data_IF_585226205082
#
_entry.id   IF_585226205082
#
_cell.length_a   1.000
_cell.length_b   1.000
_cell.length_c   1.000
_cell.angle_alpha   90.00
_cell.angle_beta   90.00
_cell.angle_gamma   90.00
#
_symmetry.space_group_name_H-M   'P 1'
#
loop_
_entity.id
_entity.type
_entity.pdbx_description
1 polymer ?
#
# COMPACT_ATOMS: atom_id res chain seq x y z
N UNK A 1 -25.85 15.90 18.97
CA UNK A 1 -25.23 16.39 17.83
C UNK A 1 -23.68 16.77 18.53
N UNK A 2 -23.41 16.77 19.83
CA UNK A 2 -22.40 17.15 20.57
C UNK A 2 -21.05 16.12 20.03
N UNK A 3 -20.96 14.28 20.11
CA UNK A 3 -20.07 13.58 20.37
C UNK A 3 -19.82 12.91 18.97
N UNK A 4 -20.53 13.46 18.21
CA UNK A 4 -19.26 13.33 16.81
C UNK A 4 -18.68 14.68 16.48
N UNK A 5 -18.71 16.05 16.69
CA UNK A 5 -17.75 16.75 16.78
C UNK A 5 -16.73 16.72 17.36
N UNK A 6 -16.70 15.92 18.57
CA UNK A 6 -15.29 15.79 20.01
C UNK A 6 -14.24 14.62 19.46
N UNK A 7 -15.05 13.81 17.95
CA UNK A 7 -14.35 12.56 17.23
C UNK A 7 -13.55 13.54 16.19
N UNK A 8 -13.89 14.33 16.17
CA UNK A 8 -13.10 15.25 14.30
C UNK A 8 -12.50 16.25 15.23
N UNK A 9 -12.25 16.85 16.39
CA UNK A 9 -11.73 18.22 16.94
C UNK A 9 -9.96 18.12 17.20
N UNK A 10 -9.22 16.95 17.20
CA UNK A 10 -8.16 16.91 17.33
C UNK A 10 -7.05 15.78 17.46
N UNK A 11 -7.68 14.82 16.20
CA UNK A 11 -6.46 13.67 15.76
C UNK A 11 -6.56 13.66 14.21
N UNK A 12 -7.07 14.72 13.42
CA UNK A 12 -7.34 14.82 12.08
C UNK A 12 -6.77 16.09 11.51
N UNK A 13 -5.84 16.13 11.87
CA UNK A 13 -4.94 17.66 11.29
C UNK A 13 -4.47 16.26 9.78
N UNK A 14 -4.85 16.46 8.84
CA UNK A 14 -4.56 15.77 7.26
C UNK A 14 -3.31 17.38 6.99
N UNK A 15 -2.99 16.66 6.73
CA UNK A 15 -1.43 17.97 6.62
C UNK A 15 -1.53 18.61 5.00
N UNK A 16 -1.56 19.44 4.98
CA UNK A 16 -1.40 20.31 3.51
C UNK A 16 -0.57 19.82 2.08
N UNK A 17 -1.50 19.61 1.26
CA UNK A 17 -1.10 18.83 0.02
C UNK A 17 0.49 18.96 -0.50
N UNK A 18 0.93 17.57 -0.70
CA UNK A 18 2.71 17.64 -0.88
C UNK A 18 2.65 18.32 -2.51
N UNK A 19 2.36 19.82 -2.73
CA UNK A 19 2.65 20.21 -4.38
C UNK A 19 3.75 20.14 -4.81
N UNK A 20 4.15 19.60 -5.86
CA UNK A 20 5.18 19.52 -6.56
C UNK A 20 5.68 21.33 -6.20
N UNK A 21 6.70 21.01 -5.30
CA UNK A 21 7.75 22.46 -5.16
C UNK A 21 8.08 22.71 -6.76
N UNK A 22 7.32 23.16 -7.05
CA UNK A 22 7.71 24.05 -8.79
C UNK A 22 8.65 25.07 -8.61
N UNK A 23 9.43 25.67 -7.30
CA UNK A 23 10.54 26.07 -7.09
C UNK A 23 11.77 25.07 -7.21
N UNK A 24 12.78 25.96 -7.53
CA UNK A 24 13.83 25.79 -7.66
C UNK A 24 15.04 24.11 -7.13
N UNK A 25 14.46 24.10 -5.81
CA UNK A 25 14.55 23.25 -4.64
C UNK A 25 14.55 21.71 -5.41
N UNK A 26 13.79 21.45 -6.35
CA UNK A 26 13.13 19.98 -7.15
C UNK A 26 14.70 19.37 -7.52
N UNK A 27 15.46 20.66 -8.23
CA UNK A 27 16.31 20.32 -9.23
C UNK A 27 17.54 19.28 -8.48
N UNK A 28 17.89 19.39 -7.14
CA UNK A 28 18.67 18.39 -6.83
C UNK A 28 18.15 17.17 -6.47
N UNK A 29 17.16 16.58 -6.07
CA UNK A 29 16.28 15.78 -5.50
C UNK A 29 16.74 14.60 -6.09
N UNK A 30 17.01 12.94 -5.68
CA UNK A 30 17.14 12.25 -6.18
C UNK A 30 16.55 11.27 -7.52
N UNK A 31 15.21 11.60 -7.10
CA UNK A 31 14.06 11.57 -7.89
C UNK A 31 14.53 12.09 -9.27
N UNK A 32 14.11 13.61 -9.63
CA UNK A 32 15.23 14.30 -10.28
C UNK A 32 16.27 14.18 -11.02
N UNK A 33 17.10 13.56 -10.46
CA UNK A 33 18.55 13.26 -11.15
C UNK A 33 18.28 11.96 -11.68
N UNK A 34 17.59 10.79 -10.81
CA UNK A 34 17.44 9.68 -11.43
C UNK A 34 16.16 9.22 -12.11
N UNK A 35 15.40 10.06 -12.41
CA UNK A 35 13.97 10.38 -12.94
C UNK A 35 13.55 9.34 -13.85
N UNK A 36 14.98 8.83 -14.71
CA UNK A 36 14.64 7.90 -15.46
C UNK A 36 14.64 6.55 -15.59
N UNK A 37 15.60 6.26 -14.48
CA UNK A 37 15.48 4.79 -13.42
C UNK A 37 14.17 4.58 -12.73
N UNK A 38 13.38 5.73 -12.04
CA UNK A 38 12.40 5.50 -11.48
C UNK A 38 11.49 5.17 -12.20
N UNK A 39 11.20 6.20 -13.70
CA UNK A 39 10.15 5.78 -14.58
C UNK A 39 10.26 4.43 -15.14
N UNK A 40 11.37 3.61 -15.55
CA UNK A 40 11.92 2.44 -15.93
C UNK A 40 11.22 1.23 -15.02
N UNK A 41 11.57 1.26 -14.00
CA UNK A 41 11.18 0.79 -12.58
C UNK A 41 9.32 0.30 -13.25
N UNK A 42 9.09 1.85 -13.01
CA UNK A 42 7.93 1.96 -12.58
C UNK A 42 6.99 1.30 -13.99
N UNK A 43 7.09 1.64 -15.30
CA UNK A 43 6.64 1.02 -15.84
C UNK A 43 6.99 -0.81 -16.22
N UNK A 44 8.17 -1.26 -15.77
CA UNK A 44 8.40 -2.21 -16.09
C UNK A 44 6.89 -2.91 -15.25
N UNK A 45 6.47 -2.54 -13.93
CA UNK A 45 5.74 -2.84 -12.83
C UNK A 45 4.46 -2.41 -14.01
N UNK A 46 4.33 -1.88 -14.88
CA UNK A 46 2.84 -1.31 -15.66
C UNK A 46 2.36 -0.62 -14.87
N UNK A 47 2.48 0.48 -13.61
CA UNK A 47 1.84 1.63 -13.05
C UNK A 47 1.31 2.60 -13.76
N UNK A 48 0.20 2.37 -14.12
CA UNK A 48 -0.33 3.90 -14.06
C UNK A 48 -1.07 4.83 -13.58
N UNK A 49 -0.47 5.95 -13.22
CA UNK A 49 -0.89 7.17 -12.53
C UNK A 49 -2.51 7.47 -12.99
N UNK A 50 -2.64 8.04 -11.33
CA UNK A 50 -4.18 8.76 -11.92
C UNK A 50 -3.56 10.11 -11.27
N UNK A 51 -4.55 10.77 -12.23
CA UNK A 51 -4.81 12.33 -12.13
C UNK A 51 -4.24 12.86 -10.62
N UNK A 52 -4.75 12.49 -9.60
CA UNK A 52 -4.43 12.58 -8.70
C UNK A 52 -2.66 12.35 -8.50
N UNK A 53 -1.95 11.53 -8.59
CA UNK A 53 -0.82 11.32 -8.52
C UNK A 53 -0.30 11.79 -9.22
N UNK A 54 -0.58 12.55 -10.14
CA UNK A 54 0.72 13.62 -11.12
C UNK A 54 0.33 14.77 -10.10
N UNK A 55 -0.53 15.27 -9.82
CA UNK A 55 -0.80 16.42 -8.86
C UNK A 55 -0.39 16.18 -7.57
N UNK A 56 0.02 15.53 -7.09
CA UNK A 56 0.90 15.23 -5.79
C UNK A 56 -0.26 15.72 -4.60
N UNK A 57 -1.88 15.34 -5.01
CA UNK A 57 -2.38 15.19 -3.82
C UNK A 57 -2.13 14.40 -2.49
N UNK A 58 -2.67 15.19 -1.29
CA UNK A 58 -2.95 13.97 -0.45
C UNK A 58 -3.69 13.03 -0.78
N UNK A 59 -2.96 11.41 -0.30
CA UNK A 59 -4.09 10.34 -0.10
C UNK A 59 -4.68 10.26 0.32
N UNK A 60 -6.08 9.84 -0.34
CA UNK A 60 -7.53 9.73 -0.01
C UNK A 60 -7.90 8.25 0.04
N UNK A 61 -7.60 7.16 1.15
CA UNK A 61 -7.72 6.52 0.95
C UNK A 61 -9.23 5.94 1.29
N UNK A 62 -10.24 6.47 1.86
CA UNK A 62 -11.70 6.04 2.02
C UNK A 62 -12.42 6.25 0.76
N UNK A 63 -11.84 8.28 -0.15
CA UNK A 63 -12.37 7.83 -0.97
C UNK A 63 -12.44 7.55 -2.71
N UNK A 64 -10.98 6.44 -2.58
CA UNK A 64 -10.78 5.61 -3.24
C UNK A 64 -11.20 4.20 -2.98
N UNK A 65 -12.04 3.52 -2.14
CA UNK A 65 -12.55 2.57 -1.59
C UNK A 65 -13.37 2.22 -3.07
N UNK A 66 -13.06 0.85 -3.04
CA UNK A 66 -14.39 0.07 -4.02
C UNK A 66 -15.18 0.11 -3.20
N UNK A 67 -16.57 0.47 -3.91
CA UNK A 67 -18.02 0.27 -3.29
C UNK A 67 -18.33 -0.71 -2.90
N UNK A 68 -18.11 -2.05 -3.86
CA UNK A 68 -18.47 -3.63 -3.37
C UNK A 68 -17.96 -3.94 -2.00
N UNK A 69 -16.77 -3.54 -1.74
CA UNK A 69 -15.76 -3.96 -0.41
C UNK A 69 -16.82 -2.88 0.89
N UNK A 70 -16.72 -1.62 0.40
CA UNK A 70 -17.56 -0.92 1.62
C UNK A 70 -19.08 -1.90 1.64
N UNK A 71 -19.61 -1.67 0.71
CA UNK A 71 -20.97 -2.61 0.98
C UNK A 71 -21.07 -4.34 1.68
N UNK A 72 -19.87 -4.74 1.61
CA UNK A 72 -20.08 -6.12 2.30
C UNK A 72 -20.10 -5.83 3.94
N UNK A 73 -19.55 -5.19 4.67
CA UNK A 73 -19.80 -4.67 6.06
C UNK A 73 -20.94 -3.80 6.96
N UNK A 74 -21.42 -4.59 7.24
CA UNK A 74 -22.50 -3.44 8.26
C UNK A 74 -22.56 -3.02 9.42
N UNK A 75 -23.53 -2.31 10.15
CA UNK A 75 -23.32 -1.52 11.56
C UNK A 75 -21.84 -1.41 11.91
N UNK A 76 -22.05 -1.80 12.99
CA UNK A 76 -20.29 -1.55 13.43
C UNK A 76 -19.11 -1.87 12.91
N UNK A 77 -19.37 -2.49 12.03
CA UNK A 77 -18.34 -3.15 11.44
C UNK A 77 -17.78 -2.54 10.53
N UNK A 78 -18.48 -1.53 9.84
CA UNK A 78 -18.66 -1.07 8.64
C UNK A 78 -17.67 0.67 9.30
N UNK A 79 -18.37 1.28 10.66
CA UNK A 79 -17.78 2.17 11.39
C UNK A 79 -16.05 1.60 11.65
N UNK A 80 -15.92 0.89 11.99
CA UNK A 80 -14.65 0.20 12.78
C UNK A 80 -13.28 0.50 11.18
N UNK A 81 -14.20 -0.03 10.14
CA UNK A 81 -13.62 -0.29 9.06
C UNK A 81 -13.11 1.40 8.24
N UNK A 82 -13.74 2.15 8.71
CA UNK A 82 -13.62 3.90 8.25
C UNK A 82 -12.58 4.04 9.19
N UNK A 83 -12.81 3.96 10.57
CA UNK A 83 -11.77 4.22 11.62
C UNK A 83 -10.61 4.00 11.43
N UNK A 84 -9.94 2.58 11.03
CA UNK A 84 -9.01 2.16 10.29
C UNK A 84 -8.99 2.48 8.82
N UNK A 85 -9.33 2.82 8.08
CA UNK A 85 -9.46 3.10 6.84
C UNK A 85 -8.60 4.86 7.23
N UNK A 86 -9.02 5.70 7.91
CA UNK A 86 -8.75 6.92 8.55
C UNK A 86 -7.32 6.76 9.00
N UNK A 87 -7.11 6.32 10.05
CA UNK A 87 -5.84 6.07 10.57
C UNK A 87 -4.88 5.54 9.58
N UNK A 88 -5.07 4.87 8.46
CA UNK A 88 -4.24 4.21 7.99
C UNK A 88 -3.48 5.61 6.78
N UNK A 89 -4.64 6.07 6.29
CA UNK A 89 -4.69 7.24 5.54
C UNK A 89 -3.70 8.20 6.15
N UNK A 90 -3.83 9.07 7.08
CA UNK A 90 -3.11 9.62 8.00
C UNK A 90 -1.55 9.11 7.61
N UNK A 91 -1.37 8.11 8.48
CA UNK A 91 0.03 7.37 8.02
C UNK A 91 0.62 7.13 6.64
N UNK A 92 -0.67 7.36 5.74
CA UNK A 92 0.10 7.46 4.05
C UNK A 92 0.85 8.65 3.83
N UNK A 93 -0.21 9.55 4.42
CA UNK A 93 0.68 10.78 4.08
C UNK A 93 1.80 11.07 5.05
N UNK A 94 1.85 10.96 6.34
CA UNK A 94 3.34 10.81 7.16
C UNK A 94 4.49 9.96 6.56
N UNK A 95 4.00 9.08 5.82
CA UNK A 95 4.95 8.24 4.82
C UNK A 95 5.43 8.72 3.79
N UNK A 96 4.23 9.16 3.10
CA UNK A 96 4.75 10.26 1.63
C UNK A 96 5.09 11.52 1.90
N UNK A 97 5.13 12.22 2.93
CA UNK A 97 6.09 13.13 3.53
C UNK A 97 7.51 13.04 3.46
N UNK A 98 7.85 12.01 4.36
CA UNK A 98 9.12 11.40 4.67
C UNK A 98 9.82 10.98 3.06
N UNK A 99 8.58 10.26 2.45
CA UNK A 99 9.43 9.58 0.93
C UNK A 99 9.92 11.25 0.24
N UNK A 100 9.03 11.96 0.48
CA UNK A 100 9.29 13.16 -0.36
C UNK A 100 10.34 13.81 0.08
N UNK A 101 10.37 13.74 1.33
CA UNK A 101 11.66 15.21 1.41
C UNK A 101 12.44 14.40 1.67
N UNK A 102 13.16 12.92 1.51
CA UNK A 102 14.29 12.33 1.37
C UNK A 102 14.63 12.27 -0.19
N UNK A 103 14.18 11.78 -0.92
CA UNK A 103 13.80 11.66 -2.35
C UNK A 103 13.89 12.44 -3.35
N UNK A 104 12.40 13.61 -3.12
CA UNK A 104 12.01 14.07 -3.79
C UNK A 104 10.58 13.58 -4.41
N UNK A 105 9.41 14.16 -5.19
CA UNK A 105 8.39 13.39 -5.11
C UNK A 105 8.73 12.86 -6.72
N UNK A 106 7.63 11.79 -6.35
CA UNK A 106 7.47 10.78 -7.44
C UNK A 106 5.91 10.52 -7.34
N UNK A 107 5.21 9.92 -8.41
CA UNK A 107 3.81 9.84 -8.79
C UNK A 107 3.77 8.72 -8.14
N UNK A 108 4.44 7.86 -8.35
CA UNK A 108 4.92 6.43 -7.35
C UNK A 108 4.87 6.09 -5.79
N UNK A 109 5.35 7.54 -5.72
CA UNK A 109 5.40 7.38 -3.61
C UNK A 109 3.44 7.44 -3.27
N UNK A 110 3.08 8.40 -4.24
CA UNK A 110 1.53 8.49 -3.72
C UNK A 110 1.01 7.00 -4.26
N UNK A 111 1.06 6.31 -5.13
CA UNK A 111 0.32 5.45 -5.71
C UNK A 111 0.60 4.10 -4.69
N UNK A 112 1.89 3.65 -4.70
CA UNK A 112 2.41 2.74 -3.88
C UNK A 112 2.08 3.04 -2.38
N UNK A 113 1.90 3.79 -1.51
CA UNK A 113 1.60 3.84 0.08
C UNK A 113 -0.09 3.64 0.20
N UNK A 114 -0.86 4.58 -1.38
CA UNK A 114 -2.00 4.44 -1.24
C UNK A 114 -2.62 2.75 -1.21
N UNK A 115 -1.85 2.02 -2.04
CA UNK A 115 -2.10 1.00 -2.36
C UNK A 115 -1.84 0.07 -1.02
N UNK A 116 -1.05 0.25 -0.56
CA UNK A 116 0.04 -0.59 0.29
C UNK A 116 -1.77 -0.30 1.96
N UNK A 117 -1.20 0.87 2.01
CA UNK A 117 -2.15 1.02 3.57
C UNK A 117 -3.86 0.83 3.25
N UNK A 118 -4.45 0.40 1.43
CA UNK A 118 -5.45 0.04 1.52
C UNK A 118 -5.83 -1.29 1.41
N UNK A 119 -4.75 -1.96 1.17
CA UNK A 119 -4.81 -3.16 0.86
C UNK A 119 -4.77 -4.24 2.78
N UNK A 120 -3.48 -3.58 3.67
CA UNK A 120 -3.44 -3.63 4.64
C UNK A 120 -4.86 -3.49 5.41
N UNK A 121 -5.23 -2.36 5.17
CA UNK A 121 -6.73 -2.67 5.75
C UNK A 121 -7.80 -3.08 5.36
N UNK A 122 -7.95 -3.33 4.20
CA UNK A 122 -9.25 -4.62 3.86
C UNK A 122 -8.91 -6.18 4.27
N UNK A 123 -7.30 -5.85 4.62
CA UNK A 123 -6.60 -7.59 4.86
C UNK A 123 -7.19 -7.81 5.87
N UNK A 124 -6.91 -6.85 7.27
CA UNK A 124 -7.06 -6.85 8.65
C UNK A 124 -8.59 -6.35 9.03
N UNK A 125 -9.54 -6.39 7.53
CA UNK A 125 -11.00 -6.47 8.27
C UNK A 125 -12.29 -7.04 7.82
N UNK A 126 -11.90 -7.58 6.38
CA UNK A 126 -12.52 -8.54 5.88
C UNK A 126 -12.17 -9.70 5.52
N UNK A 127 -13.12 -10.79 5.40
CA UNK A 127 -12.34 -12.19 5.52
C UNK A 127 -12.76 -12.52 3.98
N UNK A 128 -11.62 -12.79 3.40
CA UNK A 128 -11.55 -13.27 1.95
C UNK A 128 -11.79 -15.12 1.93
N UNK A 129 -12.00 -15.56 3.05
CA UNK A 129 -12.18 -16.99 3.60
C UNK A 129 -13.34 -17.27 3.32
N UNK A 130 -14.19 -18.41 2.74
CA UNK A 130 -15.60 -18.87 2.77
C UNK A 130 -15.92 -19.16 4.29
N UNK A 131 -16.97 -18.92 5.14
CA UNK A 131 -17.68 -19.69 6.22
C UNK A 131 -16.67 -21.23 6.04
N UNK A 132 -16.00 -21.65 7.59
CA UNK A 132 -15.08 -22.43 7.86
C UNK A 132 -16.41 -23.57 9.03
N UNK A 133 -16.45 -24.71 9.14
CA UNK A 133 -17.02 -25.37 10.19
C UNK A 133 -16.08 -25.05 11.45
N UNK A 134 -14.80 -24.86 11.30
CA UNK A 134 -13.79 -24.44 12.63
C UNK A 134 -14.13 -22.80 13.32
N UNK A 135 -15.06 -22.25 12.54
CA UNK A 135 -15.01 -20.83 13.07
C UNK A 135 -14.89 -20.01 12.28
N UNK A 136 -15.00 -18.44 12.74
CA UNK A 136 -14.48 -17.33 12.29
C UNK A 136 -13.17 -16.84 12.90
N UNK A 137 -12.95 -17.77 13.84
CA UNK A 137 -11.51 -17.04 14.32
C UNK A 137 -10.22 -17.74 13.72
N UNK A 138 -10.79 -19.20 13.28
CA UNK A 138 -9.74 -19.58 12.21
C UNK A 138 -9.76 -19.40 10.75
N UNK A 139 -10.57 -18.62 10.05
CA UNK A 139 -10.44 -18.01 8.93
C UNK A 139 -9.38 -16.83 9.43
N UNK A 140 -9.81 -16.38 10.59
CA UNK A 140 -8.78 -14.20 10.40
C UNK A 140 -7.81 -14.82 10.76
N UNK A 141 -7.00 -16.35 11.37
CA UNK A 141 -5.93 -16.40 11.96
C UNK A 141 -4.79 -17.29 10.29
N UNK A 142 -5.93 -18.21 9.84
CA UNK A 142 -5.46 -18.06 8.85
C UNK A 142 -4.93 -17.24 7.43
N UNK A 143 -5.94 -16.45 7.23
CA UNK A 143 -5.78 -15.16 6.33
C UNK A 143 -4.40 -14.34 6.71
N UNK A 144 -4.38 -14.09 8.69
CA UNK A 144 -3.13 -13.20 9.02
C UNK A 144 -2.07 -14.06 8.63
N UNK A 145 -2.04 -15.12 9.02
CA UNK A 145 -0.74 -15.98 8.38
C UNK A 145 -0.60 -15.82 7.23
N UNK A 146 -0.96 -15.96 6.01
CA UNK A 146 -1.16 -15.90 4.57
C UNK A 146 -0.69 -14.18 4.25
N UNK A 147 -1.32 -13.63 5.06
CA UNK A 147 -0.71 -11.99 4.66
C UNK A 147 1.14 -12.16 5.14
N UNK A 148 0.82 -12.74 6.50
CA UNK A 148 2.40 -12.24 7.16
C UNK A 148 3.46 -13.02 6.21
N UNK A 149 2.97 -14.57 5.79
CA UNK A 149 3.86 -14.90 4.68
C UNK A 149 4.34 -14.19 3.26
N UNK A 150 3.17 -13.48 2.88
CA UNK A 150 3.59 -13.14 2.05
C UNK A 150 4.40 -11.17 2.00
N UNK A 151 4.15 -10.54 3.14
CA UNK A 151 4.83 -9.71 4.03
C UNK A 151 6.17 -9.79 4.31
N UNK A 152 6.22 -10.86 4.53
CA UNK A 152 7.54 -10.68 5.13
C UNK A 152 8.79 -11.80 3.97
N UNK A 153 8.12 -12.79 3.47
CA UNK A 153 9.34 -13.27 2.19
C UNK A 153 8.96 -12.74 0.90
N UNK A 154 10.20 -13.49 0.40
CA UNK A 154 9.99 -13.67 -0.99
C UNK A 154 9.03 -13.24 -1.97
N UNK A 155 9.30 -13.36 -3.39
CA UNK A 155 7.69 -14.15 -3.96
C UNK A 155 7.46 -15.10 -3.65
N UNK A 156 6.26 -15.78 -3.08
CA UNK A 156 5.60 -17.15 -2.66
C UNK A 156 5.86 -17.71 -4.05
N UNK A 157 6.71 -18.87 -3.97
CA UNK A 157 6.58 -19.90 -5.84
C UNK A 157 5.67 -20.62 -5.55
N UNK A 158 5.17 -21.93 -5.74
CA UNK A 158 4.14 -22.51 -5.89
C UNK A 158 4.34 -23.89 -5.24
N UNK A 159 5.62 -23.87 -4.75
CA UNK A 159 5.93 -25.25 -3.51
C UNK A 159 5.44 -24.20 -2.28
N UNK A 160 6.51 -23.28 -2.03
CA UNK A 160 5.63 -22.46 -1.09
C UNK A 160 4.52 -22.52 -0.38
N UNK A 161 3.82 -21.56 -1.28
CA UNK A 161 2.07 -21.94 -1.02
C UNK A 161 1.32 -23.01 -0.99
N UNK A 162 1.72 -24.15 -1.34
CA UNK A 162 1.31 -25.28 -1.81
C UNK A 162 1.87 -25.77 0.13
N UNK A 163 2.89 -25.60 0.31
CA UNK A 163 3.26 -25.92 1.66
C UNK A 163 2.43 -25.07 2.67
N UNK A 164 2.58 -23.90 2.72
CA UNK A 164 1.54 -23.49 3.36
C UNK A 164 -0.23 -23.47 3.60
N UNK A 165 -0.83 -23.60 2.46
CA UNK A 165 -1.57 -24.17 2.72
C UNK A 165 -1.70 -25.48 3.26
N UNK A 166 -1.23 -26.62 2.91
CA UNK A 166 -0.80 -28.12 3.94
C UNK A 166 -0.84 -27.76 5.39
N UNK A 167 -0.03 -27.13 5.50
CA UNK A 167 0.55 -25.90 7.08
C UNK A 167 -0.72 -25.64 7.69
N UNK A 168 -1.57 -24.92 7.47
CA UNK A 168 -2.46 -24.31 8.29
C UNK A 168 -3.68 -25.26 7.31
N UNK A 169 -3.80 -26.07 6.90
CA UNK A 169 -4.67 -27.04 6.71
C UNK A 169 -6.46 -25.84 6.20
N UNK A 170 -5.89 -24.75 5.03
CA UNK A 170 -6.96 -24.47 4.69
C UNK A 170 -7.05 -24.51 3.32
N UNK A 171 -8.57 -24.18 2.73
CA UNK A 171 -8.68 -24.60 1.26
C UNK A 171 -8.55 -23.50 0.44
N UNK A 172 -7.54 -24.70 -0.54
CA UNK A 172 -6.40 -24.08 -1.51
C UNK A 172 -7.05 -22.61 -2.25
N UNK A 173 -8.38 -22.97 -2.79
CA UNK A 173 -8.76 -22.09 -3.75
C UNK A 173 -8.93 -20.95 -2.99
N UNK A 174 -9.45 -20.63 -1.66
CA UNK A 174 -9.53 -19.81 -1.02
C UNK A 174 -7.91 -19.14 -0.76
N UNK A 175 -6.65 -19.85 -0.46
CA UNK A 175 -5.93 -18.95 -0.50
C UNK A 175 -4.60 -18.90 -2.11
N UNK A 176 -5.36 -19.39 -2.61
CA UNK A 176 -4.94 -18.59 -4.59
C UNK A 176 -5.57 -17.69 -4.59
N UNK A 177 -6.70 -17.54 -4.11
CA UNK A 177 -7.78 -16.28 -4.76
C UNK A 177 -7.48 -15.12 -3.99
N UNK A 178 -7.11 -15.64 -2.55
CA UNK A 178 -6.38 -14.42 -1.67
C UNK A 178 -5.09 -14.42 -2.20
N UNK A 179 -4.67 -14.74 -2.10
CA UNK A 179 -2.56 -14.35 -2.63
C UNK A 179 -2.41 -13.74 -4.29
N UNK A 180 -3.94 -13.59 -5.22
CA UNK A 180 -3.73 -13.67 -6.44
C UNK A 180 -4.21 -12.08 -6.29
N UNK A 181 -5.13 -11.81 -5.47
CA UNK A 181 -5.71 -10.31 -5.15
C UNK A 181 -4.56 -9.32 -3.96
N UNK A 182 -3.82 -9.85 -3.59
CA UNK A 182 -2.94 -9.15 -2.80
C UNK A 182 -1.87 -9.10 -3.90
N UNK A 183 -1.34 -9.81 -4.37
CA UNK A 183 -0.16 -9.61 -5.39
C UNK A 183 -0.62 -8.65 -6.62
N UNK A 184 -1.50 -8.84 -6.85
CA UNK A 184 -2.34 -7.67 -7.88
C UNK A 184 -2.56 -6.30 -7.19
N UNK A 185 -3.03 -6.19 -6.08
CA UNK A 185 -3.17 -4.85 -4.98
C UNK A 185 -1.56 -4.19 -4.53
N UNK A 186 -0.61 -5.12 -4.29
CA UNK A 186 0.39 -4.44 -4.33
C UNK A 186 1.45 -4.03 -4.99
N UNK A 187 1.20 -4.30 -6.39
CA UNK A 187 2.11 -3.88 -7.76
C UNK A 187 2.57 -2.41 -7.55
N UNK A 188 1.78 -1.51 -7.07
CA UNK A 188 2.20 -0.17 -6.89
C UNK A 188 3.39 0.05 -6.06
N UNK A 189 3.09 -0.74 -4.63
CA UNK A 189 3.96 -0.72 -3.75
C UNK A 189 4.85 -1.38 -3.69
N UNK A 190 5.22 -2.28 -4.51
CA UNK A 190 6.43 -3.24 -4.51
C UNK A 190 7.31 -2.23 -5.97
N UNK A 191 6.56 -1.76 -7.07
CA UNK A 191 7.52 -0.78 -7.39
C UNK A 191 7.96 0.29 -7.16
N UNK A 192 7.24 0.81 -5.57
CA UNK A 192 7.40 2.19 -5.29
C UNK A 192 8.84 1.30 -4.14
N UNK A 193 8.78 0.18 -3.60
CA UNK A 193 10.20 0.17 -2.42
C UNK A 193 10.90 -0.40 -4.12
N UNK A 194 10.98 -1.04 -5.21
CA UNK A 194 12.17 -1.35 -6.13
C UNK A 194 12.78 0.03 -6.14
N UNK A 195 11.84 1.21 -6.36
CA UNK A 195 12.35 2.14 -6.65
C UNK A 195 13.18 3.21 -5.45
N UNK A 196 12.79 2.94 -4.30
CA UNK A 196 13.30 2.85 -2.89
C UNK A 196 14.42 2.47 -2.82
N UNK A 197 14.72 1.45 -3.41
CA UNK A 197 15.53 0.34 -2.90
C UNK A 197 17.22 0.70 -3.80
N UNK A 198 16.86 1.05 -5.15
CA UNK A 198 17.37 1.75 -5.98
C UNK A 198 18.26 2.93 -6.07
N UNK A 199 17.05 3.79 -5.28
CA UNK A 199 17.36 5.49 -5.11
C UNK A 199 18.21 5.33 -3.88
N UNK A 200 18.35 4.41 -2.69
CA UNK A 200 18.88 4.39 -1.45
C UNK A 200 20.52 3.66 -2.39
N UNK A 201 20.11 2.38 -2.85
CA UNK A 201 21.52 1.64 -3.74
C UNK A 201 22.68 3.35 -4.33
N UNK A 202 22.05 4.22 -5.02
CA UNK A 202 22.63 5.03 -5.87
C UNK A 202 23.30 6.04 -4.75
N UNK A 203 22.63 6.16 -3.76
CA UNK A 203 23.05 7.36 -2.76
C UNK A 203 23.98 7.12 -1.72
N UNK A 204 24.03 5.71 -1.37
CA UNK A 204 25.11 4.91 -1.05
C UNK A 204 26.34 4.69 -1.47
N UNK A 205 26.14 4.75 -2.76
CA UNK A 205 27.58 4.64 -3.80
C UNK A 205 27.88 3.27 -4.24
N UNK A 206 26.81 2.37 -4.35
CA UNK A 206 27.08 1.10 -4.31
C UNK A 206 26.39 0.94 -5.88
N UNK A 207 26.08 1.70 -6.90
CA UNK A 207 25.67 1.47 -8.60
C UNK A 207 27.22 2.55 -9.15
N UNK A 208 28.01 2.06 -9.79
CA UNK A 208 28.91 2.39 -10.57
C UNK A 208 28.14 2.33 -12.14
N UNK A 209 27.86 3.10 -12.45
CA UNK A 209 27.14 3.10 -13.72
C UNK A 209 28.26 3.52 -14.38
N UNK A 210 28.55 2.23 -15.21
CA UNK A 210 30.11 2.23 -16.24
C UNK A 210 29.36 3.18 -17.65
N UNK A 211 30.47 4.50 -17.70
CA UNK A 211 30.37 5.10 -18.96
C UNK A 211 30.53 4.14 -20.34
N UNK A 212 29.90 3.84 -21.03
CA UNK A 212 29.91 3.64 -22.31
C UNK A 212 28.96 4.62 -23.20
#
# INVERSE_FOLDING_TARGET
>A
MAQVSALMADDLQIQPSHRLDVSGEAAGTAVHLHGRLVQAIVTDFRVTPTLADLEGRPIEILSTLQPAIERSLKGENRLEFHKALLANEKKANEDLVRCTQKYGYHYIFRAGLQSYYMTKTVVARISFWRPDVRGDEYRVNVQKLSYDALENRRPLNDADKRFLIDAMACVPADAYRFWTWLEKSRVPYNAMQACILMLDNIRKGKYTVGHG
#
